data_IF_735915885612
#
_entry.id   IF_735915885612
#
_cell.length_a   1.000
_cell.length_b   1.000
_cell.length_c   1.000
_cell.angle_alpha   90.00
_cell.angle_beta   90.00
_cell.angle_gamma   90.00
#
_symmetry.space_group_name_H-M   'P 1'
#
loop_
_entity.id
_entity.type
_entity.pdbx_description
1 polymer ?
#
# COMPACT_ATOMS: atom_id res chain seq x y z
N UNK A 1 11.52 12.10 21.44
CA UNK A 1 11.09 12.12 20.70
C UNK A 1 11.63 13.75 19.90
N UNK A 2 11.33 14.78 20.77
CA UNK A 2 11.96 16.00 20.02
C UNK A 2 13.41 16.32 19.64
N UNK A 3 14.78 15.51 20.89
CA UNK A 3 15.81 15.50 20.22
C UNK A 3 16.00 14.77 19.26
N UNK A 4 15.56 13.85 18.77
CA UNK A 4 15.74 12.67 17.55
C UNK A 4 15.33 13.48 16.46
N UNK A 5 13.75 14.12 16.48
CA UNK A 5 13.24 14.71 15.58
C UNK A 5 14.32 16.34 14.71
N UNK A 6 14.43 17.08 16.12
CA UNK A 6 15.21 18.28 15.92
C UNK A 6 17.01 17.69 15.66
N UNK A 7 17.53 16.81 15.78
CA UNK A 7 18.97 16.30 15.12
C UNK A 7 18.49 16.21 13.48
N UNK A 8 16.86 15.79 13.49
CA UNK A 8 16.57 15.39 12.12
C UNK A 8 16.26 16.41 11.08
N UNK A 9 16.11 17.37 11.86
CA UNK A 9 15.21 19.11 11.07
C UNK A 9 16.95 19.73 10.18
N UNK A 10 17.86 19.71 11.22
CA UNK A 10 18.85 20.74 11.22
C UNK A 10 20.20 20.54 10.75
N UNK A 11 19.96 19.18 9.42
CA UNK A 11 20.90 18.56 9.12
C UNK A 11 20.31 18.92 7.36
N UNK A 12 20.61 20.03 6.56
CA UNK A 12 20.04 19.56 5.46
C UNK A 12 21.17 18.55 4.31
N UNK A 13 22.11 18.37 4.90
CA UNK A 13 23.06 17.34 4.33
C UNK A 13 23.10 15.76 4.57
N UNK A 14 22.11 15.32 5.58
CA UNK A 14 22.16 14.03 5.82
C UNK A 14 20.48 13.44 5.16
N UNK A 15 19.77 14.48 4.47
CA UNK A 15 19.02 13.87 3.44
C UNK A 15 19.96 13.45 1.39
N UNK A 16 20.70 14.07 1.54
CA UNK A 16 21.89 14.45 0.06
C UNK A 16 21.92 12.78 0.05
N UNK A 17 22.24 12.13 1.14
CA UNK A 17 22.92 10.52 1.17
C UNK A 17 21.86 9.61 0.96
N UNK A 18 20.66 9.77 1.56
CA UNK A 18 19.28 8.74 1.85
C UNK A 18 18.49 9.20 0.83
N UNK A 19 18.45 10.45 0.51
CA UNK A 19 17.63 11.00 -0.95
C UNK A 19 17.97 10.45 -2.34
N UNK A 20 19.18 10.27 -2.19
CA UNK A 20 20.23 9.22 -3.59
C UNK A 20 20.07 7.85 -3.43
N UNK A 21 20.06 7.09 -2.70
CA UNK A 21 19.64 5.90 -2.44
C UNK A 21 18.06 5.32 -2.62
N UNK A 22 17.23 6.33 -2.28
CA UNK A 22 15.81 5.91 -2.65
C UNK A 22 15.31 6.31 -3.77
N UNK A 23 16.10 6.98 -4.89
CA UNK A 23 15.46 6.14 -5.87
C UNK A 23 14.53 5.17 -6.59
N UNK A 24 13.43 5.25 -6.45
CA UNK A 24 12.22 4.31 -6.96
C UNK A 24 12.20 4.03 -8.42
N UNK A 25 12.39 2.77 -8.86
CA UNK A 25 11.70 2.09 -9.76
C UNK A 25 10.13 2.37 -9.62
N UNK A 26 9.61 3.48 -10.61
CA UNK A 26 8.13 3.37 -10.46
C UNK A 26 7.36 2.50 -11.36
N UNK A 27 6.34 1.86 -10.92
CA UNK A 27 5.64 1.02 -11.52
C UNK A 27 4.67 2.03 -12.03
N UNK A 28 4.38 2.12 -13.45
CA UNK A 28 3.22 3.35 -13.81
C UNK A 28 1.89 2.14 -13.51
N UNK A 29 1.04 3.36 -13.26
CA UNK A 29 -0.30 2.36 -13.72
C UNK A 29 -0.86 3.46 -14.40
N UNK A 30 -1.89 2.60 -15.43
CA UNK A 30 -3.00 3.38 -16.03
C UNK A 30 -4.17 3.27 -15.70
N UNK A 31 -4.71 4.61 -15.72
CA UNK A 31 -6.27 4.39 -14.67
C UNK A 31 -7.38 5.08 -15.39
N UNK A 32 -8.59 4.16 -16.42
CA UNK A 32 -9.31 4.13 -17.08
C UNK A 32 -10.44 5.28 -15.90
N UNK A 33 -10.96 6.16 -17.50
CA UNK A 33 -12.04 7.30 -16.53
C UNK A 33 -12.94 7.35 -17.93
N UNK A 34 -14.48 6.85 -17.55
CA UNK A 34 -15.42 6.67 -18.39
C UNK A 34 -16.92 8.01 -17.51
N UNK A 35 -17.75 8.05 -18.79
CA UNK A 35 -19.16 8.58 -17.76
C UNK A 35 -20.21 7.63 -18.53
N UNK A 36 -21.28 6.82 -17.78
CA UNK A 36 -22.65 6.30 -18.14
C UNK A 36 -23.38 7.43 -18.83
N UNK A 37 -24.26 6.63 -19.28
CA UNK A 37 -25.67 7.67 -19.76
C UNK A 37 -26.48 7.96 -18.74
N UNK A 38 -25.85 7.38 -17.55
CA UNK A 38 -26.74 8.09 -15.84
C UNK A 38 -25.91 9.48 -15.33
N UNK A 39 -24.92 9.76 -16.32
CA UNK A 39 -23.91 10.67 -15.54
C UNK A 39 -23.04 9.88 -14.64
N UNK A 40 -22.89 9.40 -13.93
CA UNK A 40 -21.87 8.71 -13.38
C UNK A 40 -20.77 8.16 -13.88
N UNK A 41 -19.82 8.92 -12.98
CA UNK A 41 -18.18 8.67 -13.65
C UNK A 41 -17.73 7.05 -12.66
N UNK A 42 -17.28 6.55 -13.56
CA UNK A 42 -16.66 5.30 -13.04
C UNK A 42 -15.19 5.62 -13.41
N UNK A 43 -14.47 4.47 -12.41
CA UNK A 43 -12.86 4.17 -12.28
C UNK A 43 -12.33 2.94 -12.58
N UNK A 44 -11.85 2.65 -13.40
CA UNK A 44 -10.73 1.12 -13.56
C UNK A 44 -9.57 1.04 -13.92
N UNK A 45 -8.52 0.26 -13.30
CA UNK A 45 -7.57 -0.14 -13.63
C UNK A 45 -7.03 -1.09 -14.75
N UNK A 46 -8.49 -1.61 -15.24
CA UNK A 46 -8.41 -2.24 -16.04
C UNK A 46 -8.97 -2.11 -17.81
N UNK A 47 -8.65 -1.94 -18.79
CA UNK A 47 -9.44 -1.53 -19.60
C UNK A 47 -10.55 -2.88 -20.07
N UNK A 48 -10.20 -4.41 -19.76
CA UNK A 48 -11.06 -5.08 -19.98
C UNK A 48 -12.80 -5.19 -19.17
N UNK A 49 -12.42 -3.67 -17.76
CA UNK A 49 -13.90 -4.38 -17.31
C UNK A 49 -14.38 -2.69 -17.57
N UNK A 50 -14.36 -2.20 -18.63
CA UNK A 50 -14.90 -0.80 -19.09
C UNK A 50 -16.01 -1.45 -20.45
N UNK A 51 -17.51 -1.30 -20.05
CA UNK A 51 -18.66 -1.78 -21.15
C UNK A 51 -18.02 -1.42 -22.04
N UNK A 52 -18.45 -2.00 -23.61
CA UNK A 52 -17.62 -2.07 -24.80
C UNK A 52 -18.34 -1.30 -25.71
N UNK A 53 -20.11 -0.62 -24.82
CA UNK A 53 -20.44 1.01 -25.39
C UNK A 53 -19.36 2.10 -24.57
N UNK A 54 -18.97 2.09 -23.95
CA UNK A 54 -18.31 2.49 -23.39
C UNK A 54 -16.65 3.12 -23.71
N UNK A 55 -16.43 1.98 -24.25
CA UNK A 55 -15.03 2.42 -25.14
C UNK A 55 -14.30 3.41 -25.85
N UNK A 56 -15.23 3.92 -26.06
CA UNK A 56 -15.27 5.16 -27.57
C UNK A 56 -15.12 6.57 -26.41
N UNK A 57 -15.32 6.58 -25.12
CA UNK A 57 -15.27 7.73 -24.30
C UNK A 57 -14.43 7.57 -23.54
N UNK A 58 -13.45 7.09 -23.37
CA UNK A 58 -12.27 6.58 -22.36
C UNK A 58 -11.77 7.59 -22.67
N UNK A 59 -11.14 8.43 -21.45
CA UNK A 59 -9.70 9.44 -21.52
C UNK A 59 -8.59 8.90 -20.50
N UNK A 60 -7.39 8.65 -21.38
CA UNK A 60 -6.29 7.83 -21.00
C UNK A 60 -5.54 8.74 -20.35
N UNK A 61 -5.62 8.88 -18.91
CA UNK A 61 -4.18 9.66 -18.24
C UNK A 61 -2.87 8.60 -18.11
N UNK A 62 -1.94 8.84 -19.19
CA UNK A 62 -0.11 8.03 -19.15
C UNK A 62 0.41 9.10 -18.28
N UNK A 63 1.07 8.75 -17.35
CA UNK A 63 2.66 9.06 -16.60
C UNK A 63 3.80 8.89 -17.48
N UNK A 64 4.31 9.60 -18.45
CA UNK A 64 5.51 8.70 -19.66
C UNK A 64 6.37 9.04 -19.00
N UNK A 65 7.90 8.08 -19.38
CA UNK A 65 7.89 7.56 -20.81
C UNK A 65 8.78 6.30 -20.83
N UNK A 66 8.96 5.13 -21.49
CA UNK A 66 10.08 4.13 -21.77
C UNK A 66 11.34 3.90 -21.97
N UNK A 67 12.34 3.66 -21.82
CA UNK A 67 13.08 3.39 -22.81
C UNK A 67 13.17 1.78 -23.20
N UNK A 68 13.65 1.21 -24.29
CA UNK A 68 13.18 0.22 -24.92
C UNK A 68 13.70 -1.00 -24.16
N UNK A 69 12.66 -2.27 -24.11
CA UNK A 69 12.75 -3.36 -23.79
C UNK A 69 13.61 -4.30 -24.88
N UNK A 70 14.71 -4.79 -24.75
CA UNK A 70 14.92 -5.48 -25.48
C UNK A 70 14.70 -7.53 -26.07
N UNK A 71 14.21 -7.38 -27.22
CA UNK A 71 13.52 -8.83 -27.43
C UNK A 71 14.13 -10.02 -26.70
N UNK A 72 13.34 -11.07 -26.52
CA UNK A 72 13.80 -12.35 -26.40
C UNK A 72 14.13 -13.42 -27.44
N UNK A 73 15.09 -13.61 -28.08
CA UNK A 73 15.54 -14.79 -28.57
C UNK A 73 14.88 -15.45 -28.19
N UNK A 74 14.14 -16.67 -29.17
CA UNK A 74 14.28 -17.70 -29.46
C UNK A 74 15.09 -18.93 -29.63
N UNK A 75 14.83 -19.62 -28.62
CA UNK A 75 15.62 -21.05 -29.05
C UNK A 75 15.12 -21.97 -27.54
N UNK A 76 14.74 -22.90 -27.71
CA UNK A 76 14.34 -24.49 -28.71
C UNK A 76 14.65 -25.12 -28.23
N UNK A 77 14.07 -25.68 -26.99
CA UNK A 77 14.20 -27.37 -26.83
C UNK A 77 13.08 -28.01 -26.34
N UNK A 78 12.85 -28.86 -27.39
CA UNK A 78 12.18 -30.09 -26.95
C UNK A 78 12.60 -31.06 -26.01
N UNK A 79 11.48 -31.95 -25.63
CA UNK A 79 12.27 -32.73 -24.34
C UNK A 79 10.74 -33.74 -24.10
N UNK A 80 11.11 -34.72 -24.74
CA UNK A 80 10.02 -35.80 -24.51
C UNK A 80 8.41 -36.23 -23.88
N UNK A 81 7.22 -36.76 -24.56
CA UNK A 81 6.08 -37.43 -24.04
C UNK A 81 5.96 -38.39 -23.12
N UNK A 82 6.25 -38.51 -22.74
CA UNK A 82 5.91 -39.84 -21.57
C UNK A 82 6.42 -39.98 -20.26
N UNK A 83 5.40 -39.08 -19.22
CA UNK A 83 5.61 -39.94 -18.08
C UNK A 83 3.81 -39.23 -17.58
N UNK A 84 3.22 -40.09 -16.99
CA UNK A 84 1.77 -40.23 -16.16
C UNK A 84 1.60 -39.62 -15.18
N UNK A 85 1.12 -38.63 -15.22
CA UNK A 85 0.77 -37.55 -13.60
C UNK A 85 -0.15 -38.46 -12.70
N UNK A 86 0.08 -38.02 -11.56
CA UNK A 86 -0.49 -38.95 -10.51
C UNK A 86 -1.89 -38.87 -10.46
N UNK A 87 -2.97 -39.12 -10.63
CA UNK A 87 -4.20 -39.17 -10.68
C UNK A 87 -4.78 -38.79 -9.18
N UNK A 88 -5.29 -37.60 -8.87
CA UNK A 88 -5.68 -37.14 -8.13
C UNK A 88 -7.53 -36.78 -8.03
N UNK A 89 -8.24 -37.95 -7.37
CA UNK A 89 -9.74 -38.23 -7.52
C UNK A 89 -10.11 -37.10 -6.52
N UNK A 90 -10.96 -36.02 -7.35
CA UNK A 90 -11.52 -35.28 -6.34
C UNK A 90 -13.17 -36.06 -6.23
N UNK A 91 -13.44 -36.58 -5.16
CA UNK A 91 -14.16 -37.34 -4.88
C UNK A 91 -15.20 -36.41 -3.25
N UNK A 92 -14.18 -35.07 -3.03
CA UNK A 92 -14.81 -34.43 -2.10
C UNK A 92 -15.95 -33.81 -1.92
N UNK A 93 -17.45 -33.90 -1.33
CA UNK A 93 -18.45 -32.90 -1.38
C UNK A 93 -17.99 -31.58 -0.84
N UNK A 94 -17.61 -30.56 -1.88
CA UNK A 94 -17.60 -29.50 -1.98
C UNK A 94 -18.92 -28.94 -0.83
N UNK A 95 -18.63 -28.96 0.17
CA UNK A 95 -20.03 -28.03 1.38
C UNK A 95 -20.80 -26.91 -0.01
N UNK A 96 -22.29 -26.97 -0.09
CA UNK A 96 -23.29 -26.13 -0.51
C UNK A 96 -22.95 -24.79 -0.23
N UNK A 97 -22.78 -23.86 -1.42
CA UNK A 97 -22.48 -22.34 -1.09
C UNK A 97 -23.71 -21.61 -0.92
N UNK A 98 -23.90 -21.63 0.49
CA UNK A 98 -25.64 -20.47 0.67
C UNK A 98 -24.98 -19.47 0.59
N UNK A 99 -25.26 -18.19 -0.64
CA UNK A 99 -24.66 -17.64 -1.07
C UNK A 99 -25.78 -16.40 -0.05
N UNK A 100 -24.24 -15.72 0.86
CA UNK A 100 -24.59 -15.11 1.71
C UNK A 100 -24.96 -13.85 1.54
N UNK A 101 -26.21 -13.47 1.80
CA UNK A 101 -26.91 -12.36 1.36
C UNK A 101 -25.67 -10.60 1.58
N UNK A 102 -25.14 -10.22 0.10
CA UNK A 102 -24.16 -9.46 0.27
C UNK A 102 -24.39 -7.96 1.16
N UNK A 103 -23.77 -7.69 2.51
CA UNK A 103 -24.51 -6.57 3.00
C UNK A 103 -24.37 -5.37 2.61
N UNK A 104 -24.99 -4.62 2.91
CA UNK A 104 -24.98 -3.16 2.29
C UNK A 104 -24.90 -1.91 3.47
N UNK A 105 -23.68 -1.49 3.88
CA UNK A 105 -23.86 -0.08 4.91
C UNK A 105 -23.93 1.02 4.62
N UNK A 106 -25.06 1.91 5.28
CA UNK A 106 -25.07 3.18 4.56
C UNK A 106 -24.21 4.07 5.47
N UNK A 107 -23.17 4.85 5.76
CA UNK A 107 -22.78 5.90 6.36
C UNK A 107 -22.88 7.09 6.50
N UNK A 108 -23.18 7.91 7.85
CA UNK A 108 -23.12 9.33 6.75
C UNK A 108 -22.19 9.93 7.26
N UNK A 109 -21.59 11.16 6.30
CA UNK A 109 -20.94 11.91 6.10
C UNK A 109 -21.04 13.33 6.14
N UNK A 110 -19.64 14.24 7.21
CA UNK A 110 -19.51 15.73 7.00
C UNK A 110 -18.71 16.25 5.84
N UNK A 111 -19.93 16.73 4.91
CA UNK A 111 -19.42 16.85 3.13
C UNK A 111 -18.62 18.23 3.39
N UNK A 112 -18.21 18.66 3.85
CA UNK A 112 -17.15 20.31 3.79
C UNK A 112 -16.22 19.80 5.09
N UNK A 113 -14.60 20.43 4.28
CA UNK A 113 -13.67 20.88 4.82
C UNK A 113 -13.64 22.54 4.68
N UNK A 114 -14.22 23.37 5.74
CA UNK A 114 -13.74 24.99 5.28
C UNK A 114 -15.38 24.93 4.18
N UNK A 115 -14.71 25.64 2.89
CA UNK A 115 -15.30 25.55 1.35
C UNK A 115 -15.10 24.65 0.67
N UNK A 116 -14.09 23.77 0.73
CA UNK A 116 -14.09 22.47 -0.19
C UNK A 116 -14.87 21.10 0.09
N UNK A 117 -15.09 20.58 -0.52
CA UNK A 117 -16.53 19.85 -0.33
C UNK A 117 -15.64 18.39 0.08
N UNK A 118 -15.65 17.76 0.88
CA UNK A 118 -15.45 16.19 1.13
C UNK A 118 -16.15 15.24 1.56
N UNK A 119 -15.96 13.85 1.85
CA UNK A 119 -16.60 12.70 2.26
C UNK A 119 -15.74 12.34 3.78
N UNK A 120 -15.98 13.12 4.57
CA UNK A 120 -15.75 12.74 5.94
C UNK A 120 -16.31 12.15 7.10
N UNK A 121 -15.94 10.93 6.98
CA UNK A 121 -16.10 9.74 7.85
C UNK A 121 -16.05 9.22 8.76
N UNK A 122 -16.68 9.15 10.18
CA UNK A 122 -16.08 8.43 11.10
C UNK A 122 -15.17 6.94 11.29
N UNK A 123 -14.12 6.83 11.33
CA UNK A 123 -13.51 5.63 11.00
C UNK A 123 -12.60 5.06 12.31
N UNK A 124 -13.14 3.61 12.86
CA UNK A 124 -12.75 2.95 14.19
C UNK A 124 -11.51 2.06 14.03
N UNK A 125 -10.49 2.52 14.38
CA UNK A 125 -9.25 1.58 14.20
C UNK A 125 -8.89 0.24 15.10
N UNK A 126 -8.82 -0.61 14.76
CA UNK A 126 -8.28 -1.81 15.83
C UNK A 126 -9.55 -2.09 17.22
N UNK A 127 -11.08 -1.40 16.74
CA UNK A 127 -12.18 -1.46 18.00
C UNK A 127 -11.95 -0.21 18.88
N UNK A 128 -11.27 0.12 18.71
CA UNK A 128 -10.88 1.12 19.88
C UNK A 128 -10.74 2.34 19.74
N UNK A 129 -9.83 3.10 18.80
CA UNK A 129 -9.71 4.40 18.29
C UNK A 129 -10.65 4.97 16.92
N UNK A 130 -11.21 5.87 17.19
CA UNK A 130 -12.28 6.29 16.49
C UNK A 130 -11.49 8.04 15.77
N UNK A 131 -11.66 7.75 14.69
CA UNK A 131 -11.07 9.13 13.99
C UNK A 131 -11.83 9.55 12.95
N UNK A 132 -12.04 10.93 12.31
CA UNK A 132 -12.15 11.44 11.29
C UNK A 132 -11.35 11.20 10.05
N UNK A 133 -11.97 10.41 8.91
CA UNK A 133 -11.08 10.37 8.05
C UNK A 133 -11.85 10.38 6.89
N UNK A 134 -11.12 11.21 5.53
CA UNK A 134 -11.60 11.84 4.08
C UNK A 134 -11.69 10.40 3.82
N UNK A 135 -12.56 10.38 2.92
CA UNK A 135 -12.48 9.36 1.75
C UNK A 135 -11.53 9.81 0.23
N UNK A 136 -10.47 9.21 -0.20
CA UNK A 136 -9.72 10.17 -1.06
C UNK A 136 -9.93 8.58 -2.50
N UNK A 137 -10.32 8.35 -3.35
CA UNK A 137 -10.34 7.80 -4.28
C UNK A 137 -9.16 8.01 -5.48
N UNK A 138 -8.55 8.94 -5.33
CA UNK A 138 -7.16 9.03 -5.52
C UNK A 138 -6.12 8.89 -5.02
N UNK A 139 -6.31 8.32 -3.81
CA UNK A 139 -5.10 7.79 -3.10
C UNK A 139 -4.88 6.20 -3.46
N UNK A 140 -4.07 5.90 -3.51
CA UNK A 140 -3.70 4.37 -3.39
C UNK A 140 -3.84 3.61 -2.57
N UNK A 141 -3.53 4.39 -1.32
CA UNK A 141 -3.78 3.66 -0.50
C UNK A 141 -3.98 4.13 1.27
N UNK A 142 -4.22 3.88 2.35
CA UNK A 142 -4.43 4.54 3.33
C UNK A 142 -3.15 5.55 4.18
N UNK A 143 -3.42 6.64 4.20
CA UNK A 143 -2.92 7.70 4.90
C UNK A 143 -3.05 8.25 6.33
N UNK A 144 -2.65 8.50 7.29
CA UNK A 144 -2.87 8.90 9.11
C UNK A 144 -1.75 9.75 8.96
N UNK A 145 -2.14 10.78 9.50
CA UNK A 145 -1.11 11.71 10.46
C UNK A 145 -0.39 11.11 11.54
N UNK A 146 0.21 11.50 12.20
CA UNK A 146 1.51 10.91 13.25
C UNK A 146 0.63 11.17 14.19
N UNK A 147 0.18 11.79 14.87
CA UNK A 147 -0.76 12.39 15.71
C UNK A 147 -1.68 11.15 15.95
N UNK A 148 -2.74 10.60 15.16
CA UNK A 148 -3.58 9.34 15.17
C UNK A 148 -2.49 7.86 14.88
N UNK A 149 -1.16 8.34 14.29
CA UNK A 149 -0.20 7.01 14.70
C UNK A 149 0.25 6.78 15.69
N UNK A 150 0.25 7.48 17.02
CA UNK A 150 0.66 7.90 18.05
C UNK A 150 -0.46 7.33 19.02
N UNK A 151 -1.66 7.73 18.69
CA UNK A 151 -2.92 7.18 19.37
C UNK A 151 -3.34 5.36 19.23
N UNK A 152 -2.58 5.45 17.99
CA UNK A 152 -2.79 3.72 17.59
C UNK A 152 -1.16 3.09 18.19
N UNK A 153 -0.18 3.52 18.89
CA UNK A 153 0.58 2.62 19.23
C UNK A 153 1.81 3.00 18.34
N UNK A 154 1.58 3.11 17.15
CA UNK A 154 2.35 2.43 16.04
C UNK A 154 3.65 2.88 16.48
N UNK A 155 4.02 4.09 16.97
CA UNK A 155 5.53 4.30 17.39
C UNK A 155 6.11 2.73 18.66
N UNK A 156 5.10 2.87 19.62
CA UNK A 156 5.46 1.67 20.69
C UNK A 156 5.75 0.71 20.21
N UNK A 157 4.47 0.06 19.36
CA UNK A 157 4.34 -1.60 19.04
C UNK A 157 5.07 -1.85 18.20
N UNK A 158 5.53 -3.40 17.79
CA UNK A 158 5.92 -3.83 17.26
C UNK A 158 5.44 -3.70 15.35
N UNK A 159 4.94 -2.25 14.90
CA UNK A 159 4.43 -2.56 13.91
C UNK A 159 4.69 -2.49 12.80
N UNK A 160 5.99 -2.39 12.45
CA UNK A 160 7.11 -1.88 11.34
C UNK A 160 6.80 -0.26 11.24
N UNK A 161 8.24 0.29 11.19
CA UNK A 161 8.32 1.62 10.93
C UNK A 161 9.30 2.04 10.07
N UNK A 162 8.70 1.55 8.72
CA UNK A 162 9.56 1.60 7.77
C UNK A 162 9.79 3.01 6.75
N UNK A 163 11.03 3.91 7.13
CA UNK A 163 10.64 5.09 6.33
C UNK A 163 10.89 5.22 4.94
N UNK A 164 10.15 5.53 4.20
CA UNK A 164 9.83 5.62 2.63
C UNK A 164 9.83 6.95 2.35
N UNK A 165 9.39 7.28 0.91
CA UNK A 165 9.19 8.30 0.40
C UNK A 165 7.84 8.38 -0.11
N UNK A 166 7.19 9.02 0.58
CA UNK A 166 5.38 9.34 -0.27
C UNK A 166 5.62 10.36 -1.38
N UNK A 167 4.60 9.67 -2.03
CA UNK A 167 5.03 10.61 -3.19
C UNK A 167 2.87 11.06 -3.46
N UNK A 168 3.15 12.06 -4.46
CA UNK A 168 2.44 12.95 -4.49
C UNK A 168 1.87 14.36 -5.59
N UNK A 169 1.07 14.90 -6.27
CA UNK A 169 1.08 15.93 -6.56
C UNK A 169 2.10 17.20 -6.20
N UNK A 170 2.08 17.31 -5.01
CA UNK A 170 2.97 17.82 -4.14
C UNK A 170 5.05 17.73 -4.42
N UNK A 171 5.22 16.66 -4.78
CA UNK A 171 6.52 15.96 -4.73
C UNK A 171 6.51 14.84 -3.84
N UNK A 172 7.63 14.63 -3.39
CA UNK A 172 7.79 13.45 -2.22
C UNK A 172 8.57 14.26 -0.87
N UNK A 173 7.92 13.26 -0.10
CA UNK A 173 8.02 13.49 1.88
C UNK A 173 8.54 12.34 1.96
N UNK A 174 9.04 12.45 3.10
CA UNK A 174 9.73 11.51 3.84
C UNK A 174 8.35 11.04 4.68
N UNK A 175 8.09 9.71 5.13
CA UNK A 175 7.39 8.66 5.51
C UNK A 175 7.34 7.60 6.38
N UNK A 176 6.48 6.85 7.33
CA UNK A 176 6.31 6.18 7.45
C UNK A 176 5.88 5.17 6.99
N UNK A 177 5.94 3.61 6.75
CA UNK A 177 5.37 2.93 5.98
C UNK A 177 5.02 1.23 7.24
N UNK A 178 3.64 1.35 7.63
CA UNK A 178 3.17 0.76 8.35
C UNK A 178 1.98 -0.40 8.05
N UNK A 179 1.38 -1.37 9.17
CA UNK A 179 0.09 -2.13 8.35
C UNK A 179 -0.77 -1.74 9.94
N UNK A 180 -1.91 -0.93 9.67
CA UNK A 180 -3.02 -1.16 10.47
C UNK A 180 -3.49 -2.44 10.45
N UNK A 181 -3.71 -3.29 11.76
CA UNK A 181 -5.03 -4.36 11.67
C UNK A 181 -6.14 -4.85 11.10
N UNK A 182 -7.09 -3.55 11.74
CA UNK A 182 -8.34 -3.47 11.39
C UNK A 182 -8.68 -2.26 11.07
N UNK A 183 -9.47 -1.87 10.07
CA UNK A 183 -10.58 -0.32 9.99
C UNK A 183 -12.31 -0.93 10.06
N UNK A 184 -12.97 -0.28 10.60
CA UNK A 184 -14.40 -0.24 10.55
C UNK A 184 -15.22 1.51 10.20
N UNK A 185 -15.94 1.40 9.14
CA UNK A 185 -16.96 2.35 8.79
C UNK A 185 -18.02 1.76 8.68
N UNK A 186 -18.86 2.30 9.68
CA UNK A 186 -19.67 1.37 10.00
C UNK A 186 -20.27 0.28 9.92
N UNK A 187 -20.59 -0.31 9.37
CA UNK A 187 -20.80 -2.39 9.60
C UNK A 187 -19.23 -2.07 7.94
N UNK A 188 -19.33 -1.52 7.41
CA UNK A 188 -18.12 -1.83 6.27
C UNK A 188 -16.80 -1.52 7.08
N UNK A 189 -15.92 -3.16 7.19
CA UNK A 189 -14.67 -3.71 7.72
C UNK A 189 -14.18 -3.92 6.66
N UNK A 190 -12.14 -3.86 7.24
CA UNK A 190 -11.02 -3.51 6.58
C UNK A 190 -10.10 -4.66 7.21
N UNK A 191 -9.28 -5.40 6.74
CA UNK A 191 -8.40 -5.92 7.90
C UNK A 191 -7.14 -5.72 6.58
N UNK A 192 -5.83 -5.49 7.62
CA UNK A 192 -4.71 -5.98 7.23
C UNK A 192 -4.54 -4.16 5.95
N UNK A 193 -4.33 -3.35 6.67
CA UNK A 193 -4.41 -2.00 5.58
C UNK A 193 -3.06 -1.42 5.95
N UNK A 194 -2.09 -1.43 4.40
CA UNK A 194 -1.10 -0.96 4.37
C UNK A 194 -0.91 0.88 4.68
N UNK A 195 -0.60 1.29 5.64
CA UNK A 195 -0.43 2.65 6.10
C UNK A 195 0.73 3.39 5.85
N UNK A 196 0.30 4.56 5.34
CA UNK A 196 1.58 5.46 5.02
C UNK A 196 1.21 6.59 6.40
N UNK A 197 1.92 6.80 7.29
CA UNK A 197 2.33 8.35 8.30
C UNK A 197 2.92 9.04 8.05
N UNK A 198 1.93 10.11 7.32
CA UNK A 198 3.06 11.42 6.99
C UNK A 198 1.91 12.61 7.34
N UNK A 199 2.35 13.59 7.28
CA UNK A 199 1.83 15.02 8.18
C UNK A 199 1.11 15.42 6.76
N UNK A 200 -0.47 16.43 7.16
CA UNK A 200 -1.24 16.53 6.26
C UNK A 200 -1.76 17.88 7.06
N UNK A 201 -1.83 18.92 6.09
CA UNK A 201 -1.99 20.13 6.02
C UNK A 201 -3.56 20.52 6.10
N UNK A 202 -4.73 19.91 7.39
CA UNK A 202 -5.94 20.07 7.07
C UNK A 202 -6.25 19.96 9.12
N UNK A 203 -7.26 20.46 9.53
CA UNK A 203 -7.31 20.33 11.03
C UNK A 203 -8.97 19.80 11.16
N UNK A 204 -9.47 19.19 9.59
CA UNK A 204 -10.91 18.76 9.60
C UNK A 204 -11.01 17.03 9.11
N UNK A 205 -9.76 16.41 9.50
CA UNK A 205 -9.74 14.95 9.74
C UNK A 205 -8.30 14.49 9.96
N UNK A 206 -8.15 13.20 10.28
CA UNK A 206 -6.72 12.62 10.41
C UNK A 206 -6.48 11.59 9.51
N UNK A 207 -6.75 11.32 8.69
CA UNK A 207 -6.31 10.92 7.69
C UNK A 207 -7.10 10.50 6.25
N UNK A 208 -6.57 10.03 5.35
CA UNK A 208 -7.17 9.34 4.19
C UNK A 208 -7.58 8.30 3.82
N UNK A 209 -8.54 7.41 3.51
CA UNK A 209 -8.85 6.17 2.89
C UNK A 209 -8.98 6.47 1.80
N UNK A 210 -8.00 5.18 1.22
CA UNK A 210 -7.35 4.75 -0.11
C UNK A 210 -8.45 4.00 -0.61
N UNK A 211 -7.81 3.37 -1.99
CA UNK A 211 -7.92 2.55 -2.52
C UNK A 211 -7.76 0.83 -2.40
N UNK A 212 -6.86 0.89 -1.12
CA UNK A 212 -6.55 -0.29 -0.45
C UNK A 212 -7.91 -0.79 0.52
N UNK A 213 -8.60 0.03 0.75
CA UNK A 213 -9.72 -0.01 1.53
C UNK A 213 -11.12 -0.01 0.76
N UNK A 214 -11.15 0.60 -0.19
CA UNK A 214 -12.28 1.10 -0.97
C UNK A 214 -12.54 0.25 -1.89
N UNK A 215 -11.40 -0.46 -2.49
CA UNK A 215 -11.43 -1.25 -3.81
C UNK A 215 -12.52 -3.06 -3.36
N UNK A 216 -12.38 -3.09 -1.87
CA UNK A 216 -13.45 -4.13 -1.55
C UNK A 216 -14.63 -4.39 -1.53
N UNK A 217 -15.15 -2.77 -2.00
CA UNK A 217 -16.49 -2.75 -1.96
C UNK A 217 -17.04 -1.77 -3.04
N UNK A 218 -18.38 -2.27 -3.83
CA UNK A 218 -19.10 -1.43 -4.23
C UNK A 218 -19.44 0.15 -3.67
N UNK A 219 -19.30 1.40 -4.05
CA UNK A 219 -19.15 2.78 -3.59
C UNK A 219 -19.73 3.83 -3.77
N UNK A 220 -20.66 4.04 -3.59
CA UNK A 220 -21.64 5.11 -3.90
C UNK A 220 -21.92 6.14 -3.12
N UNK A 221 -21.90 7.51 -3.19
CA UNK A 221 -22.40 8.44 -2.82
C UNK A 221 -23.56 9.59 -2.95
N UNK A 222 -24.48 9.52 -1.70
CA UNK A 222 -25.52 10.06 -2.00
C UNK A 222 -25.12 11.39 -1.32
N UNK A 223 -25.50 12.68 -2.10
CA UNK A 223 -25.51 14.10 -1.39
C UNK A 223 -26.89 14.95 -0.84
N UNK A 224 -27.62 14.21 -1.35
CA UNK A 224 -28.67 14.31 -1.11
C UNK A 224 -28.68 14.16 0.19
N UNK A 225 -28.67 12.81 0.86
CA UNK A 225 -28.78 12.09 1.76
C UNK A 225 -27.70 12.27 2.75
N UNK A 226 -26.70 13.06 2.38
CA UNK A 226 -25.32 13.14 2.86
C UNK A 226 -24.43 11.50 3.45
N UNK A 227 -24.88 10.67 2.91
CA UNK A 227 -24.34 9.16 2.98
C UNK A 227 -23.52 8.89 2.22
N UNK A 228 -22.44 7.95 2.69
CA UNK A 228 -22.12 6.60 1.87
C UNK A 228 -22.97 5.48 1.70
N UNK A 229 -22.50 4.79 0.71
CA UNK A 229 -23.03 3.51 0.86
C UNK A 229 -21.76 2.55 0.38
N UNK A 230 -21.22 1.95 1.28
CA UNK A 230 -20.59 0.36 1.04
C UNK A 230 -21.85 -0.69 0.48
N UNK A 231 -21.29 -1.75 -0.55
CA UNK A 231 -22.00 -2.78 -0.97
C UNK A 231 -20.87 -3.62 -1.10
N UNK A 232 -20.76 -4.66 0.05
CA UNK A 232 -20.15 -5.96 -0.37
C UNK A 232 -19.95 -6.36 -1.54
N UNK A 233 -19.02 -6.66 -1.94
CA UNK A 233 -18.48 -7.52 -3.39
C UNK A 233 -18.83 -8.98 -3.10
N UNK A 234 -19.10 -10.05 -3.98
CA UNK A 234 -18.92 -11.14 -4.06
C UNK A 234 -17.21 -11.92 -3.98
N UNK A 235 -17.22 -12.94 -3.10
CA UNK A 235 -16.03 -13.26 -2.97
C UNK A 235 -15.61 -13.80 -3.98
N UNK A 236 -14.27 -13.53 -4.67
CA UNK A 236 -13.59 -13.95 -5.62
C UNK A 236 -12.37 -14.60 -5.32
N UNK A 237 -12.57 -16.45 -5.72
CA UNK A 237 -11.37 -17.17 -5.39
C UNK A 237 -10.12 -17.30 -5.97
N UNK A 238 -10.40 -16.27 -7.03
CA UNK A 238 -8.90 -15.44 -8.17
C UNK A 238 -8.40 -14.34 -7.41
N UNK A 239 -9.32 -14.09 -6.28
CA UNK A 239 -8.65 -12.73 -5.33
C UNK A 239 -8.77 -13.18 -3.69
N UNK A 240 -7.15 -13.55 -3.50
CA UNK A 240 -7.05 -14.31 -2.53
C UNK A 240 -7.33 -12.90 -0.98
N UNK A 241 -7.82 -13.31 0.18
CA UNK A 241 -7.97 -11.86 0.84
C UNK A 241 -8.46 -10.39 0.23
N UNK A 242 -9.43 -10.38 -0.68
CA UNK A 242 -10.36 -9.68 -1.43
C UNK A 242 -9.23 -8.43 -2.10
N UNK A 243 -7.95 -8.93 -2.97
CA UNK A 243 -6.68 -8.86 -3.44
C UNK A 243 -6.15 -9.10 -4.60
N UNK A 244 -6.02 -8.47 -6.21
CA UNK A 244 -5.94 -9.46 -6.72
C UNK A 244 -3.79 -9.47 -6.92
N UNK A 245 -3.64 -10.20 -7.80
CA UNK A 245 -1.95 -10.33 -8.14
C UNK A 245 -1.06 -9.29 -7.59
N UNK A 246 -1.32 -8.00 -8.21
CA UNK A 246 -0.93 -6.99 -8.30
C UNK A 246 -1.13 -5.92 -6.99
N UNK A 247 -1.82 -6.31 -6.42
CA UNK A 247 -2.04 -5.68 -4.79
C UNK A 247 -0.48 -6.64 -4.29
N UNK A 248 -1.13 -7.96 -3.79
CA UNK A 248 0.16 -9.14 -3.69
C UNK A 248 1.44 -8.33 -3.89
N UNK A 249 1.61 -8.46 -5.58
CA UNK A 249 3.37 -8.40 -5.77
C UNK A 249 3.82 -6.93 -5.65
N UNK A 250 2.99 -6.34 -5.25
CA UNK A 250 3.41 -4.62 -5.26
C UNK A 250 3.52 -4.55 -3.90
N UNK A 251 2.74 -5.00 -2.66
CA UNK A 251 3.55 -4.97 -1.46
C UNK A 251 5.33 -5.82 -0.95
N UNK A 252 4.80 -6.99 -1.37
CA UNK A 252 6.11 -7.94 -1.25
C UNK A 252 7.01 -7.32 -1.89
N UNK A 253 7.01 -6.55 -3.03
CA UNK A 253 8.05 -6.01 -3.89
C UNK A 253 8.38 -4.56 -3.60
N UNK A 254 7.68 -4.05 -2.29
CA UNK A 254 7.55 -2.74 -1.77
C UNK A 254 8.41 -3.00 -0.80
N UNK A 255 8.33 -3.84 -0.14
CA UNK A 255 8.81 -4.52 1.16
C UNK A 255 10.20 -5.14 0.98
N UNK A 256 9.83 -6.26 0.30
CA UNK A 256 11.15 -6.52 -0.29
C UNK A 256 12.79 -5.83 -0.79
N UNK A 257 12.40 -4.87 -1.67
CA UNK A 257 13.42 -3.87 -2.51
C UNK A 257 14.25 -3.30 -1.46
N UNK A 258 12.97 -2.57 0.10
CA UNK A 258 13.27 -1.84 0.98
C UNK A 258 14.64 -2.81 1.68
N UNK A 259 14.14 -3.85 2.59
CA UNK A 259 14.75 -4.57 2.94
C UNK A 259 16.28 -4.81 2.02
N UNK A 260 16.60 -4.83 1.15
CA UNK A 260 17.71 -5.75 0.44
C UNK A 260 18.25 -4.14 0.07
N UNK A 261 17.27 -2.59 0.05
CA UNK A 261 18.76 -1.63 -0.52
C UNK A 261 19.18 -0.95 1.18
N UNK A 262 18.48 -1.30 2.52
CA UNK A 262 18.47 -1.26 3.69
C UNK A 262 19.78 -1.84 4.08
N UNK A 263 19.77 -3.31 3.99
CA UNK A 263 20.78 -3.96 3.98
C UNK A 263 22.44 -3.79 3.09
N UNK A 264 21.85 -3.55 1.84
CA UNK A 264 23.10 -2.92 1.10
C UNK A 264 23.44 -1.67 1.28
N UNK A 265 23.08 -0.90 1.86
CA UNK A 265 23.38 0.37 2.69
C UNK A 265 24.25 0.23 4.31
N UNK A 266 23.51 -0.77 4.42
CA UNK A 266 24.63 -1.63 5.70
C UNK A 266 26.02 -2.08 5.80
N UNK A 267 25.78 -2.80 4.38
CA UNK A 267 27.12 -3.34 4.08
C UNK A 267 28.20 -2.31 3.61
N UNK A 268 27.43 -1.20 2.99
CA UNK A 268 28.55 -0.37 2.17
C UNK A 268 29.09 0.48 3.63
N UNK A 269 28.00 0.79 4.25
CA UNK A 269 28.60 1.60 5.60
C UNK A 269 29.61 1.27 6.40
N UNK A 270 29.43 -0.75 6.21
CA UNK A 270 30.34 -1.58 7.47
C UNK A 270 31.71 -1.85 6.89
N UNK A 271 32.02 -1.42 5.43
CA UNK A 271 33.23 -1.60 4.35
C UNK A 271 34.06 -0.20 4.44
N UNK A 272 33.06 0.87 4.21
CA UNK A 272 33.67 1.96 5.00
C UNK A 272 34.64 2.20 6.16
N UNK A 273 33.48 1.33 7.46
CA UNK A 273 34.25 1.60 8.33
C UNK A 273 35.60 1.00 8.83
N UNK A 274 35.41 0.03 8.55
CA UNK A 274 36.44 -1.31 8.70
C UNK A 274 37.84 -1.13 7.74
N UNK A 275 37.44 -0.30 6.75
CA UNK A 275 38.35 0.21 5.82
C UNK A 275 39.09 1.23 6.10
N UNK A 276 38.40 1.94 7.09
CA UNK A 276 38.70 3.48 7.82
C UNK A 276 40.10 3.44 9.00
N UNK A 277 41.17 4.34 8.28
CA UNK A 277 42.79 4.12 9.11
C UNK A 277 42.35 5.24 10.71
N UNK A 278 41.21 5.49 10.65
CA UNK A 278 40.65 6.19 11.86
C UNK A 278 39.23 5.81 11.79
N UNK A 279 39.74 5.58 13.33
CA UNK A 279 38.29 4.63 14.21
C UNK A 279 37.61 5.64 15.11
N UNK A 280 38.00 6.66 15.45
CA UNK A 280 37.01 8.04 15.88
C UNK A 280 37.29 9.51 15.41
N UNK A 281 35.93 9.86 15.61
CA UNK A 281 35.74 11.30 15.13
C UNK A 281 34.41 11.35 14.80
N UNK A 282 33.70 12.72 14.46
CA UNK A 282 32.53 13.07 13.77
C UNK A 282 31.83 12.33 12.94
N UNK A 283 32.73 11.88 12.30
CA UNK A 283 31.84 11.04 10.85
C UNK A 283 32.13 9.55 11.38
N UNK A 284 33.17 9.55 11.71
CA UNK A 284 33.00 7.85 12.26
C UNK A 284 31.39 7.66 13.09
N UNK A 285 31.65 8.57 14.14
CA UNK A 285 30.05 8.61 15.09
C UNK A 285 28.64 8.14 14.11
N UNK A 286 29.16 9.31 13.01
CA UNK A 286 27.90 9.23 11.90
C UNK A 286 27.41 8.08 11.26
N UNK A 287 28.85 7.42 11.14
CA UNK A 287 28.96 6.36 10.26
C UNK A 287 28.34 5.03 10.77
N UNK A 288 28.52 5.38 12.09
CA UNK A 288 27.90 4.31 13.41
C UNK A 288 26.57 4.33 13.45
N UNK A 289 25.83 5.79 13.29
CA UNK A 289 24.74 5.69 13.85
C UNK A 289 23.92 5.09 12.63
N UNK A 290 24.64 5.24 11.44
CA UNK A 290 23.68 5.21 10.09
C UNK A 290 23.88 3.39 10.09
N UNK A 291 24.80 3.01 10.18
CA UNK A 291 25.00 1.58 10.35
C UNK A 291 24.09 0.84 11.13
N UNK A 292 23.64 1.44 12.13
CA UNK A 292 22.83 0.87 13.46
C UNK A 292 21.29 1.21 12.74
N UNK A 293 20.82 2.80 12.48
CA UNK A 293 19.91 2.98 11.93
C UNK A 293 19.46 1.98 10.55
N UNK A 294 20.32 1.90 9.51
CA UNK A 294 20.24 0.93 8.48
C UNK A 294 19.52 -0.73 8.89
N UNK A 295 20.72 -1.37 9.64
CA UNK A 295 20.39 -2.33 10.62
C UNK A 295 18.64 -2.51 10.58
N UNK A 296 18.75 -1.19 11.80
CA UNK A 296 17.34 -1.15 12.30
C UNK A 296 16.13 -1.09 10.83
N UNK A 297 16.08 -0.48 9.90
CA UNK A 297 15.75 -0.23 9.26
C UNK A 297 15.12 -1.62 8.15
N UNK A 298 16.13 -2.35 7.66
CA UNK A 298 16.03 -3.73 7.37
C UNK A 298 15.43 -4.65 8.13
N UNK A 299 15.36 -4.59 9.41
CA UNK A 299 14.49 -5.47 10.79
C UNK A 299 13.20 -4.82 10.42
N UNK A 300 12.49 -3.30 10.63
CA UNK A 300 11.66 -3.24 10.31
C UNK A 300 10.71 -3.71 8.80
N UNK A 301 11.48 -3.88 7.67
CA UNK A 301 11.02 -4.14 6.43
C UNK A 301 11.00 -5.83 6.49
N UNK A 302 11.71 -6.33 7.24
CA UNK A 302 11.46 -7.75 7.49
C UNK A 302 10.15 -8.18 8.79
N UNK A 303 10.08 -7.50 9.69
CA UNK A 303 9.00 -7.50 10.11
C UNK A 303 7.34 -7.40 9.14
N UNK A 304 7.13 -6.34 8.29
CA UNK A 304 6.30 -6.18 7.69
C UNK A 304 6.28 -7.39 6.78
N UNK A 305 7.44 -7.74 6.08
CA UNK A 305 6.83 -8.62 5.28
C UNK A 305 6.88 -10.09 6.08
N UNK A 306 6.93 -10.39 6.95
CA UNK A 306 6.72 -11.47 7.94
C UNK A 306 5.11 -11.14 8.33
N UNK A 307 4.43 -10.24 8.53
CA UNK A 307 3.66 -9.77 8.50
C UNK A 307 2.46 -10.13 7.44
N UNK A 308 3.12 -9.86 6.45
CA UNK A 308 2.19 -10.39 5.16
C UNK A 308 2.51 -11.39 4.34
N UNK A 309 3.36 -12.13 5.04
CA UNK A 309 3.62 -13.51 4.90
C UNK A 309 2.42 -14.45 5.67
N UNK A 310 2.29 -14.37 6.64
CA UNK A 310 1.57 -14.72 7.92
C UNK A 310 -0.25 -14.58 6.86
N UNK A 311 -0.67 -13.42 7.12
CA UNK A 311 -1.64 -12.63 5.98
C UNK A 311 -2.33 -13.66 4.71
N UNK A 312 -0.65 -13.51 4.27
CA UNK A 312 -0.91 -14.50 2.34
C UNK A 312 -0.99 -16.36 2.68
N UNK A 313 -0.24 -16.52 4.10
CA UNK A 313 -1.03 -17.75 4.57
C UNK A 313 -2.41 -17.95 4.61
N UNK A 314 -2.68 -17.13 5.88
CA UNK A 314 -4.31 -17.15 6.20
C UNK A 314 -5.13 -16.95 4.87
N UNK A 315 -4.71 -16.39 3.48
CA UNK A 315 -5.99 -16.51 2.82
C UNK A 315 -5.16 -17.17 1.52
N UNK A 316 -4.13 -18.18 1.60
CA UNK A 316 -4.36 -19.49 0.96
C UNK A 316 -3.57 -18.87 -0.63
N UNK A 317 -2.69 -17.49 -0.21
CA UNK A 317 -2.09 -16.58 -1.87
C UNK A 317 -1.07 -17.94 -2.49
N UNK A 318 -1.20 -17.73 -3.52
CA UNK A 318 -0.17 -18.45 -4.25
C UNK A 318 1.60 -18.14 -4.18
N UNK A 319 2.03 -19.16 -4.14
CA UNK A 319 3.38 -18.77 -4.27
C UNK A 319 4.06 -17.49 -4.74
N UNK A 320 3.84 -18.07 -6.27
CA UNK A 320 4.22 -17.29 -7.03
C UNK A 320 4.25 -15.65 -6.90
N UNK A 321 3.03 -15.22 -6.68
CA UNK A 321 2.38 -14.01 -6.33
C UNK A 321 3.48 -13.17 -5.25
N UNK A 322 4.07 -14.03 -4.64
CA UNK A 322 4.76 -13.38 -2.77
C UNK A 322 5.92 -13.42 -3.31
N UNK A 323 6.69 -13.43 -4.39
CA UNK A 323 8.16 -12.68 -4.99
C UNK A 323 8.61 -11.62 -5.40
N UNK A 324 10.02 -11.18 -4.87
CA UNK A 324 10.46 -9.66 -4.65
C UNK A 324 11.65 -10.42 -5.31
#
# INVERSE_FOLDING_TARGET
>A
MERIMSIFIRAGWFWIGVVIFLGSTSFAEEIYTWTDESGTIHFTDSLQKIPPESRNQVETKSMGKKPPSPKPNSEGEEGDPHRPAPNRSIDAPVPPFHPQALERHEVPFQPYEGTARRVIVEVTFNGAITAPMAIDTGAPGMTIKPELAEKLGIFENDQGKLIVQAGGIGGRVPAIRTIVDRIQIGGAKGHFIPTTVTRLNTEAFEGLIGMDFLSNYSMKVDWKKKVVIFEEIPVDPEMPGGRDEQWWRALYGEFGSMRLQWQEYERFINDRLESSLVTTGPDIELMKMLKGFSAFQAQEADKLLSKLDRYANQHFVPRHWRKY
#
